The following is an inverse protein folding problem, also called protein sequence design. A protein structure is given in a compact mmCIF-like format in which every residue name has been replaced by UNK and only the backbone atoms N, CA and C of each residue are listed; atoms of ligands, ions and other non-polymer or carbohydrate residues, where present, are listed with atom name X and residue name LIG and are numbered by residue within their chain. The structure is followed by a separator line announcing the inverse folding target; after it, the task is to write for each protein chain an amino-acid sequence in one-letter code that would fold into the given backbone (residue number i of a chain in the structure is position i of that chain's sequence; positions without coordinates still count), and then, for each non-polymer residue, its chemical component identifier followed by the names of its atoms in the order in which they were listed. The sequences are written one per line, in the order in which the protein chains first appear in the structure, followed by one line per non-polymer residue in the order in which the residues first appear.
data_IF_458450455666
#
_entry.id   IF_458450455666
#
_cell.length_a   1.000
_cell.length_b   1.000
_cell.length_c   1.000
_cell.angle_alpha   90.00
_cell.angle_beta   90.00
_cell.angle_gamma   90.00
#
_symmetry.space_group_name_H-M   'P 1'
#
loop_
_entity.id
_entity.type
_entity.pdbx_description
1 polymer ?
#
# COMPACT_ATOMS: atom_id res chain seq x y z
N UNK A 1 19.04 -10.07 -6.36
CA UNK A 1 17.30 -9.58 -5.88
C UNK A 1 17.08 -8.27 -5.09
N UNK A 2 16.02 -7.48 -6.03
CA UNK A 2 15.56 -6.59 -5.44
C UNK A 2 14.89 -6.81 -3.91
N UNK A 3 15.07 -6.02 -3.00
CA UNK A 3 13.76 -6.51 -1.58
C UNK A 3 12.78 -6.65 -1.79
N UNK A 4 11.83 -7.36 -1.38
CA UNK A 4 10.66 -6.99 -1.92
C UNK A 4 10.16 -5.65 -1.49
N UNK A 5 9.06 -5.11 -2.01
CA UNK A 5 8.42 -4.30 -2.05
C UNK A 5 6.83 -3.81 -1.94
N UNK A 6 6.54 -4.33 -0.70
CA UNK A 6 4.68 -4.32 -0.50
C UNK A 6 4.31 -3.27 -0.64
N UNK A 7 4.78 -2.35 -0.48
CA UNK A 7 3.33 -1.12 -1.16
C UNK A 7 3.59 -1.12 -2.75
N UNK A 8 4.71 -1.24 -3.75
CA UNK A 8 4.70 -1.28 -4.82
C UNK A 8 3.64 -2.68 -5.34
N UNK A 9 3.78 -3.81 -4.60
CA UNK A 9 2.62 -4.88 -4.93
C UNK A 9 1.42 -4.29 -4.54
N UNK A 10 1.04 -3.48 -3.49
CA UNK A 10 -0.27 -3.10 -3.23
C UNK A 10 -0.69 -1.90 -4.56
N UNK A 11 0.29 -1.38 -4.86
CA UNK A 11 -0.50 -0.77 -5.94
C UNK A 11 -0.86 -1.28 -7.14
N UNK A 12 -0.11 -2.34 -7.87
CA UNK A 12 0.08 -2.94 -8.72
C UNK A 12 -1.15 -4.10 -8.81
N UNK A 13 -1.51 -4.66 -7.29
CA UNK A 13 -2.92 -5.23 -6.72
C UNK A 13 -4.25 -4.61 -7.09
N UNK A 14 -3.81 -2.85 -6.92
CA UNK A 14 -5.08 -2.22 -6.92
C UNK A 14 -5.29 -1.86 -8.21
N UNK A 15 -4.14 -1.04 -9.53
CA UNK A 15 -4.63 -1.07 -10.85
C UNK A 15 -4.88 -2.03 -11.21
N UNK A 16 -4.36 -3.53 -11.49
CA UNK A 16 -4.84 -4.77 -12.06
C UNK A 16 -6.44 -4.75 -11.62
N UNK A 17 -6.65 -4.57 -10.53
CA UNK A 17 -8.10 -5.10 -10.04
C UNK A 17 -9.21 -3.67 -10.61
N UNK A 18 -8.51 -2.44 -10.62
CA UNK A 18 -9.05 -1.09 -11.62
C UNK A 18 -9.41 -1.57 -13.19
N UNK A 19 -8.12 -2.08 -13.52
CA UNK A 19 -8.08 -2.28 -14.84
C UNK A 19 -9.16 -3.11 -15.32
N UNK A 20 -9.48 -3.86 -14.35
CA UNK A 20 -10.22 -5.22 -14.88
C UNK A 20 -11.58 -4.84 -14.37
N UNK A 21 -11.90 -3.12 -13.83
CA UNK A 21 -13.38 -3.01 -13.33
C UNK A 21 -13.71 -3.54 -12.00
N UNK A 22 -12.88 -3.64 -11.13
CA UNK A 22 -13.31 -4.91 -10.06
C UNK A 22 -13.46 -3.45 -8.97
N UNK A 23 -13.75 -3.72 -7.77
CA UNK A 23 -13.61 -2.70 -6.40
C UNK A 23 -12.46 -2.84 -5.85
N UNK A 24 -11.45 -2.19 -6.29
CA UNK A 24 -9.91 -1.92 -5.86
C UNK A 24 -10.03 -1.95 -4.63
N UNK A 25 -10.32 -0.74 -4.33
CA UNK A 25 -10.70 -0.16 -2.42
C UNK A 25 -11.22 -1.10 -1.81
N UNK A 26 -12.49 -1.55 -1.84
CA UNK A 26 -13.02 -2.72 -1.19
C UNK A 26 -11.71 -3.56 -1.02
N UNK A 27 -11.09 -4.39 -1.98
CA UNK A 27 -10.33 -5.54 -2.25
C UNK A 27 -9.06 -4.45 -1.09
N UNK A 28 -8.35 -3.74 -1.38
CA UNK A 28 -7.25 -2.73 -0.55
C UNK A 28 -7.48 -3.31 0.94
N UNK A 29 -9.00 -2.57 1.44
CA UNK A 29 -9.02 -2.17 2.51
C UNK A 29 -9.62 -3.52 3.40
N UNK A 30 -10.11 -4.36 2.85
CA UNK A 30 -10.87 -5.96 3.33
C UNK A 30 -9.85 -7.12 3.21
N UNK A 31 -9.43 -6.99 2.43
CA UNK A 31 -8.21 -8.40 1.93
C UNK A 31 -6.54 -7.89 1.88
N UNK A 32 -6.27 -7.15 1.38
CA UNK A 32 -4.91 -6.94 1.14
C UNK A 32 -4.06 -5.97 2.25
N UNK A 33 -4.71 -4.71 2.47
CA UNK A 33 -4.03 -4.15 3.43
C UNK A 33 -3.88 -5.10 5.07
N UNK A 34 -5.00 -6.15 5.15
CA UNK A 34 -4.78 -6.37 6.21
C UNK A 34 -3.96 -8.24 6.23
N UNK A 35 -4.07 -8.26 5.15
CA UNK A 35 -2.87 -9.30 5.22
C UNK A 35 -1.40 -8.99 4.89
N UNK A 36 -1.14 -8.06 3.93
CA UNK A 36 0.08 -7.07 4.15
C UNK A 36 0.47 -6.99 5.40
N UNK A 37 0.06 -6.68 6.20
CA UNK A 37 0.38 -6.54 7.52
C UNK A 37 0.02 -7.55 8.53
N UNK A 38 -0.33 -8.90 8.35
CA UNK A 38 -0.46 -9.98 8.84
C UNK A 38 1.48 -10.97 8.78
N UNK A 39 1.42 -10.40 6.98
CA UNK A 39 2.38 -11.53 7.09
C UNK A 39 3.75 -11.01 6.61
N UNK A 40 4.03 -9.40 6.67
CA UNK A 40 4.82 -8.50 6.32
C UNK A 40 5.59 -8.58 7.66
N UNK A 41 7.01 -8.71 7.81
CA UNK A 41 7.97 -7.89 8.74
C UNK A 41 7.62 -6.30 9.14
N UNK A 42 7.05 -6.06 10.02
CA UNK A 42 6.88 -4.20 10.32
C UNK A 42 7.97 -3.12 9.78
N UNK A 43 9.43 -3.68 9.94
CA UNK A 43 10.45 -3.26 9.67
C UNK A 43 10.25 -3.39 8.43
N UNK A 44 10.14 -3.82 7.43
CA UNK A 44 9.94 -3.62 6.04
C UNK A 44 8.90 -2.98 5.26
N UNK A 45 7.32 -3.26 6.35
CA UNK A 45 6.52 -2.04 5.83
C UNK A 45 7.02 -0.86 6.13
N UNK A 46 7.67 -0.08 7.01
CA UNK A 46 7.95 0.53 7.93
C UNK A 46 9.08 1.30 6.70
N UNK A 47 10.55 1.01 6.23
CA UNK A 47 11.13 0.95 4.72
C UNK A 47 10.69 0.72 3.96
N UNK A 48 9.93 0.56 3.41
CA UNK A 48 9.25 0.31 1.85
C UNK A 48 8.27 1.90 2.09
N UNK A 49 7.36 1.93 3.71
CA UNK A 49 6.86 3.45 3.55
C UNK A 49 7.69 4.01 3.11
N UNK A 50 8.97 4.58 4.13
CA UNK A 50 9.78 5.76 3.94
C UNK A 50 10.69 5.43 2.45
N UNK A 51 10.60 4.91 1.32
CA UNK A 51 10.74 4.82 -0.09
C UNK A 51 9.74 6.05 -0.41
N UNK A 52 8.37 5.97 -0.17
CA UNK A 52 7.36 6.55 -0.42
C UNK A 52 7.18 8.07 0.03
N UNK A 53 7.53 7.72 0.88
CA UNK A 53 7.23 9.39 2.14
C UNK A 53 8.99 10.02 1.87
N UNK A 54 8.93 11.62 1.60
CA UNK A 54 9.88 12.37 2.01
C UNK A 54 9.98 12.30 3.57
N UNK A 55 9.37 11.77 4.42
CA UNK A 55 9.50 11.57 5.73
C UNK A 55 9.35 10.29 6.32
N UNK A 56 9.90 9.99 7.70
CA UNK A 56 9.70 8.86 7.95
C UNK A 56 8.43 9.12 8.97
N UNK A 57 7.76 7.77 8.76
CA UNK A 57 6.46 7.30 9.41
C UNK A 57 6.66 7.61 10.73
N UNK A 58 5.38 8.56 10.79
CA UNK A 58 5.16 8.82 12.51
C UNK A 58 5.38 7.46 13.67
N UNK A 59 6.23 7.81 14.82
CA UNK A 59 5.91 6.84 15.80
C UNK A 59 4.59 6.93 16.55
N UNK A 60 3.65 5.73 16.36
CA UNK A 60 2.54 5.98 16.94
C UNK A 60 1.02 5.96 15.69
N UNK A 61 1.52 6.38 14.81
CA UNK A 61 0.59 6.42 13.60
C UNK A 61 0.02 5.34 13.23
N UNK A 62 -1.49 4.89 13.19
CA UNK A 62 -1.79 3.53 12.25
C UNK A 62 -1.14 2.77 10.87
N UNK A 63 -0.32 1.91 11.27
CA UNK A 63 0.98 1.96 10.00
C UNK A 63 -0.16 1.46 8.62
N UNK A 64 -1.34 0.63 9.23
CA UNK A 64 -2.45 0.39 7.86
C UNK A 64 -2.97 1.71 7.33
N UNK A 65 -3.28 2.55 8.14
CA UNK A 65 -3.61 3.89 7.66
C UNK A 65 -2.58 4.40 6.66
N UNK A 66 -1.09 4.61 6.77
CA UNK A 66 -0.27 5.36 5.99
C UNK A 66 -0.09 3.90 5.18
N UNK A 67 -0.36 3.24 4.87
CA UNK A 67 -0.26 1.94 3.88
C UNK A 67 -1.62 2.17 2.83
N UNK A 68 -2.36 2.49 3.64
CA UNK A 68 -3.72 3.08 2.48
C UNK A 68 -3.88 4.20 1.86
N UNK A 69 -3.38 5.35 3.06
CA UNK A 69 -2.85 6.53 2.15
C UNK A 69 -2.07 6.47 0.79
N UNK A 70 -0.74 6.14 0.38
CA UNK A 70 0.18 5.73 0.19
C UNK A 70 -0.50 4.78 -1.27
N UNK A 71 -1.34 4.27 -1.40
CA UNK A 71 -1.74 3.04 -2.36
C UNK A 71 -2.85 4.44 -3.35
N UNK A 72 -3.44 4.79 -2.08
CA UNK A 72 -4.25 6.13 -2.79
C UNK A 72 -4.11 6.82 -3.71
N UNK A 73 -2.97 7.76 -2.91
CA UNK A 73 -2.04 8.24 -3.86
C UNK A 73 -1.96 8.21 -5.01
N UNK A 74 -1.13 7.47 -4.84
CA UNK A 74 -0.03 6.56 -5.94
C UNK A 74 -1.47 6.46 -7.14
N UNK A 75 -2.81 5.16 -6.93
CA UNK A 75 -3.62 5.16 -7.73
C UNK A 75 -4.33 6.45 -8.19
N UNK A 76 -4.51 7.42 -7.51
CA UNK A 76 -5.03 8.83 -7.72
C UNK A 76 -3.99 9.91 -8.72
N UNK A 77 -2.80 9.46 -8.61
CA UNK A 77 -2.02 9.85 -9.35
C UNK A 77 -1.80 9.40 -10.64
N UNK A 78 -2.24 8.36 -10.99
CA UNK A 78 -2.50 7.46 -12.20
C UNK A 78 -3.90 7.23 -12.79
N UNK A 79 -4.59 8.35 -11.91
CA UNK A 79 -5.88 8.47 -12.78
C UNK A 79 -7.24 7.41 -12.23
N UNK A 80 -7.21 6.73 -11.12
CA UNK A 80 -8.11 6.25 -10.45
C UNK A 80 -8.90 6.37 -9.28
N UNK A 81 -9.64 7.27 -9.97
CA UNK A 81 -10.81 7.72 -8.70
C UNK A 81 -11.98 6.61 -8.14
#
# INVERSE_FOLDING_TARGET
MSPPDPVGELILLARGAAEAGEDWRGRLRKEWLPRTVATTPRAMLVDALAEWFDEVPEPGAELTAQLESVVLFAMSDEGYD
#
